data_IF_655750585079
#
_entry.id   IF_655750585079
#
_cell.length_a   1.000
_cell.length_b   1.000
_cell.length_c   1.000
_cell.angle_alpha   90.00
_cell.angle_beta   90.00
_cell.angle_gamma   90.00
#
_symmetry.space_group_name_H-M   'P 1'
#
loop_
_entity.id
_entity.type
_entity.pdbx_description
1 polymer ?
#
# COMPACT_ATOMS: atom_id res chain seq x y z
N UNK A 1 31.53 24.87 -25.32
CA UNK A 1 29.90 24.93 -25.49
C UNK A 1 29.86 23.59 -24.45
N UNK A 2 30.66 22.56 -24.88
CA UNK A 2 30.09 20.86 -24.07
C UNK A 2 29.85 21.32 -22.61
N UNK A 3 31.11 21.66 -22.04
CA UNK A 3 31.42 21.62 -20.67
C UNK A 3 30.07 22.50 -20.24
N UNK A 4 29.13 23.27 -20.71
CA UNK A 4 28.24 24.10 -20.25
C UNK A 4 26.90 23.50 -20.15
N UNK A 5 27.01 22.97 -21.45
CA UNK A 5 25.96 21.65 -21.63
C UNK A 5 26.12 20.24 -20.68
N UNK A 6 27.16 20.16 -20.36
CA UNK A 6 27.41 18.96 -18.77
C UNK A 6 26.70 19.03 -18.07
N UNK A 7 27.38 20.52 -17.55
CA UNK A 7 26.78 21.07 -16.37
C UNK A 7 25.31 20.92 -16.29
N UNK A 8 24.73 21.98 -17.72
CA UNK A 8 23.41 21.94 -17.11
C UNK A 8 22.48 20.87 -17.49
N UNK A 9 23.34 19.47 -17.58
CA UNK A 9 22.37 18.44 -17.96
C UNK A 9 22.78 17.54 -16.28
N UNK A 10 23.75 18.11 -15.46
CA UNK A 10 24.36 17.00 -14.20
C UNK A 10 23.27 17.82 -12.97
N UNK A 11 22.85 18.99 -12.70
CA UNK A 11 22.19 19.63 -11.93
C UNK A 11 20.30 18.64 -12.22
N UNK A 12 20.15 18.60 -12.99
CA UNK A 12 18.48 17.99 -13.33
C UNK A 12 18.70 16.51 -12.64
N UNK A 13 19.65 15.59 -13.53
CA UNK A 13 20.01 14.17 -12.88
C UNK A 13 20.33 14.14 -11.69
N UNK A 14 21.49 14.90 -10.84
CA UNK A 14 21.08 14.88 -9.29
C UNK A 14 20.04 15.22 -8.47
N UNK A 15 18.98 16.10 -8.97
CA UNK A 15 17.85 16.44 -8.00
C UNK A 15 16.76 15.15 -8.47
N UNK A 16 16.89 14.86 -9.51
CA UNK A 16 16.10 13.41 -9.62
C UNK A 16 16.77 11.93 -8.50
N UNK A 17 18.17 11.88 -8.61
CA UNK A 17 18.83 10.83 -7.81
C UNK A 17 18.57 11.05 -6.56
N UNK A 18 18.63 12.52 -5.82
CA UNK A 18 18.06 12.60 -4.74
C UNK A 18 16.71 12.54 -4.21
N UNK A 19 15.72 12.30 -4.81
CA UNK A 19 14.23 11.89 -4.68
C UNK A 19 14.13 10.44 -4.41
N UNK A 20 14.73 9.54 -5.01
CA UNK A 20 14.89 8.14 -4.89
C UNK A 20 15.37 7.46 -3.40
N UNK A 21 16.57 8.18 -3.51
CA UNK A 21 17.46 8.17 -2.04
C UNK A 21 16.95 8.35 -0.84
N UNK A 22 16.12 9.77 -1.09
CA UNK A 22 15.21 10.23 0.08
C UNK A 22 14.65 9.14 1.09
N UNK A 23 13.90 8.32 0.49
CA UNK A 23 12.70 7.09 0.19
C UNK A 23 13.55 6.01 0.61
N UNK A 24 14.17 5.14 -0.34
CA UNK A 24 14.81 4.16 0.09
C UNK A 24 15.12 4.50 1.86
N UNK A 25 16.51 5.51 2.12
CA UNK A 25 16.93 5.92 3.11
C UNK A 25 15.96 5.87 4.76
N UNK A 26 14.87 6.71 4.15
CA UNK A 26 13.76 6.77 5.41
C UNK A 26 13.59 5.13 5.36
N UNK A 27 12.79 4.12 4.28
CA UNK A 27 12.44 2.89 4.78
C UNK A 27 13.57 1.86 5.76
N UNK A 28 14.92 2.20 5.00
CA UNK A 28 15.88 1.13 5.66
C UNK A 28 15.99 1.65 7.52
N UNK A 29 16.09 2.52 7.77
CA UNK A 29 16.00 3.39 8.84
C UNK A 29 14.95 2.50 9.64
N UNK A 30 13.39 2.96 9.29
CA UNK A 30 12.25 2.48 9.58
C UNK A 30 12.30 0.96 9.97
N UNK A 31 12.79 0.57 9.21
CA UNK A 31 12.75 -1.13 8.92
C UNK A 31 13.82 -1.84 10.05
N UNK A 32 15.07 -0.86 10.03
CA UNK A 32 15.83 -1.25 10.74
C UNK A 32 16.24 -1.03 12.19
N UNK A 33 14.90 0.29 13.27
CA UNK A 33 14.33 0.19 14.04
C UNK A 33 13.44 -1.03 14.27
N UNK A 34 11.70 -1.17 13.21
CA UNK A 34 11.12 -2.47 13.68
C UNK A 34 11.32 -3.45 13.68
N UNK A 35 12.67 -3.89 12.63
CA UNK A 35 13.11 -5.45 13.05
C UNK A 35 14.21 -5.61 14.47
N UNK A 36 14.05 -4.37 15.07
CA UNK A 36 14.71 -4.62 16.47
C UNK A 36 13.56 -4.61 17.44
N UNK A 37 12.91 -4.43 17.10
CA UNK A 37 11.50 -4.32 18.17
C UNK A 37 10.93 -2.78 18.57
N UNK A 38 11.77 -2.02 17.69
CA UNK A 38 12.09 -0.35 18.46
C UNK A 38 11.12 -0.04 17.43
N UNK A 39 9.82 0.20 17.86
CA UNK A 39 8.66 0.47 17.00
C UNK A 39 8.20 2.00 17.22
N UNK A 40 8.63 2.21 18.22
CA UNK A 40 8.37 3.48 18.73
C UNK A 40 8.87 4.70 18.29
N UNK A 41 10.37 4.36 18.18
CA UNK A 41 11.29 5.05 17.76
C UNK A 41 10.98 4.82 15.64
N UNK A 42 10.76 3.99 15.53
CA UNK A 42 10.52 3.59 14.25
C UNK A 42 9.40 4.95 13.67
N UNK A 43 8.29 4.88 15.19
CA UNK A 43 7.50 5.94 14.27
C UNK A 43 7.72 7.58 14.63
N UNK A 44 8.49 7.61 15.58
CA UNK A 44 9.12 9.07 15.70
C UNK A 44 10.17 9.41 14.30
N UNK A 45 10.80 8.37 13.80
CA UNK A 45 11.83 8.74 12.89
C UNK A 45 11.23 8.91 11.55
N UNK A 46 9.70 7.94 11.38
CA UNK A 46 9.32 8.43 10.22
C UNK A 46 8.55 9.57 10.46
N UNK A 47 7.96 10.32 11.53
CA UNK A 47 7.01 11.57 11.15
C UNK A 47 8.23 12.78 11.19
N UNK A 48 9.23 12.66 11.35
CA UNK A 48 10.63 13.37 11.47
C UNK A 48 11.00 13.52 9.14
N UNK A 49 10.67 12.25 9.28
CA UNK A 49 11.12 11.83 7.62
C UNK A 49 10.76 13.30 6.45
N UNK A 50 11.23 13.05 5.74
CA UNK A 50 10.30 13.67 4.08
C UNK A 50 8.90 13.11 3.78
N UNK A 51 8.59 11.97 4.00
CA UNK A 51 8.10 11.61 3.67
C UNK A 51 6.34 12.14 4.41
N UNK A 52 6.81 12.30 5.71
CA UNK A 52 5.78 12.94 6.39
C UNK A 52 5.37 14.58 6.11
N UNK A 53 6.46 15.15 5.44
CA UNK A 53 6.44 16.30 5.22
C UNK A 53 5.93 16.97 3.84
N UNK A 54 5.45 15.81 2.79
CA UNK A 54 5.74 16.06 1.52
C UNK A 54 4.56 15.08 1.17
N UNK A 55 3.57 16.32 0.41
CA UNK A 55 2.10 15.59 0.21
C UNK A 55 2.17 14.73 -1.34
N UNK A 56 3.23 14.88 -2.02
CA UNK A 56 3.03 13.81 -3.17
C UNK A 56 3.63 12.64 -2.40
N UNK A 57 4.14 12.08 -1.20
CA UNK A 57 4.39 10.88 -0.80
C UNK A 57 3.47 10.47 0.45
N UNK A 58 2.23 11.45 0.60
CA UNK A 58 1.56 11.24 1.50
C UNK A 58 0.49 9.97 1.69
N UNK A 59 0.58 9.15 0.72
CA UNK A 59 -0.28 7.84 0.37
C UNK A 59 0.34 7.16 1.25
N UNK A 60 2.33 6.99 0.70
CA UNK A 60 3.35 5.76 1.15
C UNK A 60 3.56 6.28 2.40
N UNK A 61 3.71 7.29 3.15
CA UNK A 61 3.21 7.74 4.52
C UNK A 61 2.19 7.20 5.15
N UNK A 62 1.21 7.13 5.15
CA UNK A 62 0.22 6.67 5.95
C UNK A 62 -0.14 5.21 5.58
N UNK A 63 0.40 4.61 4.54
CA UNK A 63 1.09 3.20 4.48
C UNK A 63 2.14 2.56 5.43
N UNK A 64 3.17 3.28 5.52
CA UNK A 64 4.31 2.98 6.33
C UNK A 64 3.79 3.16 7.84
N UNK A 65 2.83 4.45 8.20
CA UNK A 65 2.51 4.54 9.32
C UNK A 65 1.50 3.93 10.20
N UNK A 66 0.54 3.14 8.92
CA UNK A 66 -0.56 1.97 9.24
C UNK A 66 -0.09 1.29 9.98
N UNK A 67 1.43 0.50 9.30
CA UNK A 67 2.31 -0.70 9.43
C UNK A 67 2.41 -0.82 10.57
N UNK A 68 3.91 0.32 11.21
CA UNK A 68 4.45 0.04 12.52
C UNK A 68 3.34 1.04 13.36
N UNK A 69 1.71 1.25 12.92
CA UNK A 69 0.92 1.01 13.98
C UNK A 69 0.49 -0.40 14.13
N UNK A 70 -0.09 -1.30 13.82
CA UNK A 70 0.08 -2.37 13.62
C UNK A 70 1.02 -3.26 14.24
N UNK A 71 2.14 -3.32 13.92
CA UNK A 71 3.53 -3.83 14.64
C UNK A 71 3.49 -3.25 16.22
N UNK A 72 3.18 -2.22 16.54
CA UNK A 72 3.02 -1.64 17.43
C UNK A 72 1.54 -2.07 18.84
N UNK A 73 0.90 -3.05 18.02
CA UNK A 73 0.11 -3.35 18.80
C UNK A 73 -1.19 -2.26 19.05
N UNK A 74 -1.45 -1.49 18.31
CA UNK A 74 -1.93 0.27 18.26
C UNK A 74 -3.12 -0.17 16.58
N UNK A 75 -4.00 -1.53 16.76
CA UNK A 75 -4.25 -1.90 15.51
C UNK A 75 -5.64 -0.77 15.86
N UNK A 76 -6.37 -0.31 16.41
CA UNK A 76 -7.46 0.73 16.14
C UNK A 76 -6.54 2.39 15.30
N UNK A 77 -5.60 2.43 16.07
CA UNK A 77 -5.12 3.77 15.26
C UNK A 77 -4.53 3.23 14.14
N UNK A 78 -3.93 2.24 13.81
CA UNK A 78 -3.21 1.63 12.67
C UNK A 78 -4.47 1.74 11.62
N UNK A 79 -5.75 0.72 12.08
CA UNK A 79 -7.09 0.82 11.18
C UNK A 79 -7.35 2.33 10.68
N UNK A 80 -7.20 3.34 11.86
CA UNK A 80 -7.97 4.78 11.06
C UNK A 80 -6.86 5.40 9.82
N UNK A 81 -5.65 4.54 10.23
CA UNK A 81 -4.30 5.37 9.66
C UNK A 81 -4.62 4.65 8.03
N UNK A 82 -4.87 3.57 8.21
CA UNK A 82 -4.68 2.47 6.61
C UNK A 82 -6.13 2.88 6.01
N UNK A 83 -7.05 3.43 6.51
CA UNK A 83 -8.66 3.22 5.87
C UNK A 83 -8.18 5.00 5.12
N UNK A 84 -7.35 5.55 5.55
CA UNK A 84 -7.02 7.03 5.10
C UNK A 84 -6.15 6.65 3.83
N UNK A 85 -5.49 5.68 3.80
CA UNK A 85 -4.79 5.22 3.10
C UNK A 85 -5.03 4.75 1.91
N UNK A 86 -6.51 3.76 2.16
CA UNK A 86 -7.26 2.92 0.90
C UNK A 86 -7.84 4.39 0.30
N UNK A 87 -8.60 5.21 0.74
CA UNK A 87 -9.48 6.25 0.23
C UNK A 87 -8.30 7.32 -0.90
N UNK A 88 -7.28 7.76 0.17
CA UNK A 88 -6.23 8.00 -0.94
C UNK A 88 -6.04 7.44 -2.03
N UNK A 89 -5.79 6.36 -2.24
CA UNK A 89 -5.20 5.07 -3.11
C UNK A 89 -6.32 5.37 -4.66
N UNK A 90 -7.89 4.83 -3.55
CA UNK A 90 -8.90 4.85 -5.05
C UNK A 90 -8.73 6.44 -5.35
N UNK A 91 -8.35 7.59 -4.45
CA UNK A 91 -8.64 8.76 -5.54
C UNK A 91 -7.87 9.15 -6.57
N UNK A 92 -6.38 8.92 -6.26
CA UNK A 92 -5.16 8.83 -7.17
C UNK A 92 -4.97 7.65 -8.21
N UNK A 93 -5.66 6.72 -7.65
CA UNK A 93 -5.97 5.60 -8.70
C UNK A 93 -7.18 5.96 -10.09
N UNK A 94 -8.23 6.26 -9.37
CA UNK A 94 -8.77 6.90 -10.39
C UNK A 94 -8.87 8.12 -11.29
N UNK A 95 -7.99 9.03 -10.71
CA UNK A 95 -7.21 10.11 -11.51
C UNK A 95 -6.45 9.79 -12.23
N UNK A 96 -5.64 9.06 -11.97
CA UNK A 96 -4.45 7.81 -13.17
C UNK A 96 -5.73 7.87 -14.40
N UNK A 97 -6.55 6.56 -14.11
CA UNK A 97 -7.03 5.70 -15.08
C UNK A 97 -7.83 6.82 -16.02
N UNK A 98 -8.25 8.16 -15.05
CA UNK A 98 -9.38 9.17 -16.35
C UNK A 98 -8.26 10.00 -17.02
N UNK A 99 -6.77 10.08 -16.03
CA UNK A 99 -5.59 11.42 -16.80
C UNK A 99 -4.91 10.66 -18.07
N UNK A 100 -4.97 9.25 -18.29
CA UNK A 100 -4.82 8.32 -19.56
C UNK A 100 -5.00 8.52 -20.59
N UNK A 101 -5.89 9.65 -20.93
CA UNK A 101 -6.32 10.68 -22.26
C UNK A 101 -5.61 11.83 -22.14
N UNK A 102 -5.12 11.90 -21.85
CA UNK A 102 -4.79 13.84 -20.80
C UNK A 102 -2.88 13.52 -21.65
N UNK A 103 -2.37 13.35 -22.36
CA UNK A 103 -0.88 13.19 -22.73
C UNK A 103 0.05 14.50 -22.91
N UNK A 104 -0.39 15.35 -21.91
CA UNK A 104 0.18 17.01 -22.25
C UNK A 104 0.18 18.05 -20.80
N UNK A 105 0.28 17.32 -20.29
CA UNK A 105 0.68 18.19 -18.99
C UNK A 105 1.82 18.06 -17.95
N UNK A 106 3.41 18.28 -18.61
CA UNK A 106 4.45 17.86 -17.99
C UNK A 106 4.79 19.25 -16.91
N UNK A 107 5.06 18.52 -15.73
CA UNK A 107 5.99 18.92 -14.36
C UNK A 107 6.32 17.33 -13.66
N UNK A 108 7.45 16.77 -14.18
CA UNK A 108 7.18 15.91 -13.79
C UNK A 108 7.97 15.31 -12.26
N UNK A 109 7.60 16.55 -11.25
CA UNK A 109 8.04 16.81 -10.28
C UNK A 109 7.29 16.78 -9.25
N UNK A 110 5.77 16.45 -10.00
CA UNK A 110 4.61 16.67 -9.08
C UNK A 110 3.90 15.80 -8.99
N UNK A 111 3.92 14.40 -9.82
CA UNK A 111 3.02 13.52 -9.52
C UNK A 111 3.26 12.79 -8.31
N UNK A 112 2.02 12.62 -6.93
CA UNK A 112 1.52 12.07 -6.67
C UNK A 112 2.13 10.47 -6.80
N UNK A 113 2.61 9.72 -5.37
CA UNK A 113 3.09 8.38 -5.65
C UNK A 113 1.65 7.57 -5.10
N UNK A 114 1.30 7.05 -6.86
CA UNK A 114 -0.19 6.61 -6.46
C UNK A 114 -0.27 5.08 -6.00
N UNK A 115 0.76 4.59 -5.44
CA UNK A 115 0.78 3.13 -5.20
C UNK A 115 0.87 2.05 -5.78
N UNK A 116 1.22 0.56 -6.25
CA UNK A 116 0.78 -0.48 -6.77
C UNK A 116 -0.28 -1.41 -6.10
N UNK A 117 -0.89 -1.75 -7.36
CA UNK A 117 -2.01 -2.98 -7.42
C UNK A 117 -1.79 -3.83 -5.66
N UNK A 118 -0.97 -4.36 -5.34
CA UNK A 118 -0.92 -5.13 -4.50
C UNK A 118 -0.60 -4.62 -2.67
N UNK A 119 -0.17 -3.28 -3.40
CA UNK A 119 -0.11 -2.70 -1.97
C UNK A 119 -1.44 -1.99 -1.56
N UNK A 120 -2.47 -2.05 -2.51
CA UNK A 120 -3.81 -1.66 -2.09
C UNK A 120 -4.74 -3.06 -1.81
N UNK A 121 -3.94 -4.05 -1.71
CA UNK A 121 -4.40 -5.29 -1.05
C UNK A 121 -4.00 -5.27 0.11
N UNK A 122 -2.79 -4.82 0.13
CA UNK A 122 -2.02 -5.29 1.40
C UNK A 122 -2.95 -3.84 3.04
N UNK A 123 -3.44 -3.01 2.28
CA UNK A 123 -3.98 -2.05 3.36
C UNK A 123 -5.01 -3.14 4.29
N UNK A 124 -6.38 -3.58 3.19
CA UNK A 124 -7.31 -3.96 3.44
C UNK A 124 -6.82 -5.74 4.62
N UNK A 125 -5.61 -6.49 4.48
CA UNK A 125 -4.61 -6.92 4.89
C UNK A 125 -4.15 -7.24 5.77
N UNK A 126 -3.80 -5.67 6.38
CA UNK A 126 -3.63 -5.36 7.47
C UNK A 126 -4.50 -5.08 8.33
N UNK A 127 -5.52 -4.34 7.84
CA UNK A 127 -6.85 -4.24 8.62
C UNK A 127 -7.69 -5.45 9.16
N UNK A 128 -7.26 -6.46 8.26
CA UNK A 128 -8.44 -7.67 8.86
C UNK A 128 -6.94 -8.28 10.00
N UNK A 129 -6.19 -8.26 10.10
CA UNK A 129 -5.22 -8.82 11.24
C UNK A 129 -5.52 -8.08 12.28
N UNK A 130 -5.73 -6.53 12.18
CA UNK A 130 -5.90 -5.34 13.20
C UNK A 130 -7.28 -5.96 13.80
N UNK A 131 -8.49 -6.23 13.03
CA UNK A 131 -9.83 -6.63 13.44
C UNK A 131 -9.92 -7.92 14.31
N UNK A 132 -9.63 -8.82 13.58
CA UNK A 132 -9.09 -10.28 14.59
C UNK A 132 -8.13 -9.57 15.82
N UNK A 133 -7.22 -9.62 15.84
CA UNK A 133 -6.49 -8.99 17.23
C UNK A 133 -7.52 -8.37 17.64
N UNK A 134 -8.29 -7.37 17.28
CA UNK A 134 -9.27 -7.00 18.26
C UNK A 134 -10.40 -8.09 19.09
N UNK A 135 -10.89 -9.33 18.45
CA UNK A 135 -12.02 -9.38 18.04
C UNK A 135 -13.10 -9.34 17.06
N UNK A 136 -13.01 -8.54 16.26
CA UNK A 136 -14.06 -7.41 15.38
C UNK A 136 -13.95 -8.56 14.13
N UNK A 137 -14.47 -10.14 14.59
CA UNK A 137 -14.73 -10.84 13.05
C UNK A 137 -15.46 -10.18 12.27
N UNK A 138 -16.58 -9.53 12.16
CA UNK A 138 -16.93 -8.69 11.45
C UNK A 138 -16.62 -8.16 10.55
N UNK A 139 -16.37 -7.06 10.93
CA UNK A 139 -14.96 -5.81 10.43
C UNK A 139 -13.67 -6.34 9.78
N UNK A 140 -13.22 -8.02 10.32
CA UNK A 140 -12.75 -8.50 9.27
C UNK A 140 -13.00 -8.59 8.16
N UNK A 141 -14.36 -9.17 8.21
CA UNK A 141 -14.91 -10.21 7.20
C UNK A 141 -15.51 -9.09 6.18
N UNK A 142 -15.40 -7.88 6.39
CA UNK A 142 -15.60 -6.34 5.41
C UNK A 142 -14.81 -6.63 4.80
N UNK A 143 -13.44 -6.45 5.44
CA UNK A 143 -12.06 -5.95 4.63
C UNK A 143 -11.58 -7.13 3.44
N UNK A 144 -12.17 -8.33 4.14
CA UNK A 144 -11.78 -9.40 3.27
C UNK A 144 -12.58 -9.94 2.05
N UNK A 145 -13.93 -8.99 2.37
CA UNK A 145 -14.52 -8.78 0.77
C UNK A 145 -14.34 -8.03 -0.12
N UNK A 146 -13.61 -6.47 0.58
CA UNK A 146 -12.82 -5.68 -0.10
C UNK A 146 -11.51 -6.36 -0.79
N UNK A 147 -10.52 -6.93 -0.63
CA UNK A 147 -10.05 -7.81 -0.73
C UNK A 147 -10.17 -9.16 -2.65
N UNK A 148 -11.68 -9.33 -1.69
CA UNK A 148 -11.93 -10.25 -2.69
C UNK A 148 -12.15 -9.49 -3.74
N UNK A 149 -12.79 -7.99 -4.01
CA UNK A 149 -13.26 -7.23 -5.15
C UNK A 149 -12.08 -6.86 -5.81
N UNK A 150 -11.17 -6.16 -5.09
CA UNK A 150 -9.65 -5.68 -5.76
C UNK A 150 -9.00 -7.06 -6.51
N UNK A 151 -9.11 -8.07 -5.98
CA UNK A 151 -8.46 -9.19 -6.56
C UNK A 151 -9.06 -9.51 -7.96
N UNK A 152 -10.64 -9.60 -7.63
CA UNK A 152 -11.50 -9.75 -8.83
C UNK A 152 -11.26 -8.85 -10.26
N UNK A 153 -10.94 -7.64 -9.60
CA UNK A 153 -10.86 -6.59 -10.87
C UNK A 153 -9.53 -6.38 -11.65
N UNK A 154 -8.43 -7.06 -10.61
CA UNK A 154 -7.06 -6.63 -11.06
C UNK A 154 -7.34 -8.19 -11.99
N UNK A 155 -7.97 -9.03 -12.14
CA UNK A 155 -7.93 -10.12 -13.02
C UNK A 155 -8.81 -9.81 -14.01
N UNK A 156 -9.71 -9.08 -14.09
CA UNK A 156 -10.85 -8.79 -14.64
C UNK A 156 -9.89 -7.47 -16.03
N UNK A 157 -9.30 -6.31 -15.51
CA UNK A 157 -8.46 -5.83 -16.07
C UNK A 157 -7.21 -6.28 -16.70
N UNK A 158 -6.99 -7.00 -16.31
CA UNK A 158 -5.02 -7.06 -17.03
C UNK A 158 -4.92 -8.79 -17.62
N UNK A 159 -6.15 -9.52 -17.46
CA UNK A 159 -6.12 -11.26 -18.04
C UNK A 159 -4.64 -11.40 -16.98
N UNK A 160 -4.98 -13.32 -17.92
CA UNK A 160 -3.54 -13.86 -17.55
C UNK A 160 -2.43 -13.29 -16.78
N UNK A 161 -1.90 -12.45 -17.85
CA UNK A 161 -0.30 -12.29 -18.18
C UNK A 161 0.10 -11.50 -16.78
N UNK A 162 -0.50 -11.15 -15.72
CA UNK A 162 -0.45 -10.17 -14.95
C UNK A 162 0.16 -10.51 -13.54
N UNK A 163 1.36 -10.41 -13.12
CA UNK A 163 1.77 -11.45 -11.72
C UNK A 163 0.64 -11.47 -11.08
N UNK A 164 0.12 -10.17 -10.46
CA UNK A 164 -0.48 -10.15 -9.27
C UNK A 164 -2.18 -9.97 -9.76
N UNK A 165 -2.32 -10.98 -9.48
CA UNK A 165 -4.05 -11.26 -9.99
C UNK A 165 -4.88 -12.15 -9.09
N UNK A 166 -4.06 -12.91 -8.81
CA UNK A 166 -4.64 -14.18 -7.74
C UNK A 166 -3.87 -14.53 -6.57
N UNK A 167 -3.73 -14.37 -5.26
CA UNK A 167 -2.45 -14.72 -4.67
C UNK A 167 -3.10 -15.67 -3.39
N UNK A 168 -2.98 -16.99 -3.73
CA UNK A 168 -3.27 -17.99 -3.01
C UNK A 168 -3.44 -17.80 -1.43
N UNK A 169 -2.31 -16.35 -0.76
CA UNK A 169 -2.11 -16.45 0.71
C UNK A 169 -3.62 -15.97 0.88
N UNK A 170 -3.41 -15.02 -0.04
CA UNK A 170 -4.71 -13.60 0.67
C UNK A 170 -6.40 -14.39 0.08
N UNK A 171 -6.23 -15.39 -0.44
CA UNK A 171 -7.31 -16.08 -0.89
C UNK A 171 -7.74 -16.82 0.24
N UNK A 172 -6.81 -17.53 0.67
CA UNK A 172 -6.55 -18.78 2.50
C UNK A 172 -7.04 -17.35 3.22
N UNK A 173 -6.51 -16.62 3.57
CA UNK A 173 -6.65 -15.62 4.71
C UNK A 173 -8.27 -15.45 4.18
N UNK A 174 -8.76 -14.82 3.31
CA UNK A 174 -9.97 -14.94 3.02
C UNK A 174 -11.10 -15.43 3.47
N UNK A 175 -11.10 -16.73 2.79
CA UNK A 175 -11.37 -17.64 3.40
C UNK A 175 -11.66 -18.25 4.84
N UNK A 176 -10.66 -17.98 5.82
CA UNK A 176 -10.42 -18.56 7.23
C UNK A 176 -11.29 -17.42 7.85
N UNK A 177 -10.89 -15.91 7.59
CA UNK A 177 -11.85 -15.20 7.71
C UNK A 177 -13.39 -15.19 7.54
N UNK A 178 -13.91 -15.85 6.14
CA UNK A 178 -15.32 -16.02 6.17
C UNK A 178 -15.73 -17.67 7.49
N UNK A 179 -14.99 -18.32 7.37
CA UNK A 179 -15.06 -19.25 8.34
C UNK A 179 -15.59 -19.01 9.60
N UNK A 180 -14.49 -18.01 10.25
CA UNK A 180 -14.86 -17.36 11.71
C UNK A 180 -15.95 -16.80 11.57
N UNK A 181 -16.39 -16.07 10.55
CA UNK A 181 -17.77 -15.36 10.63
C UNK A 181 -19.15 -16.53 10.17
N UNK A 182 -18.50 -17.86 10.48
CA UNK A 182 -19.87 -18.76 9.82
C UNK A 182 -20.46 -18.50 8.57
N UNK A 183 -19.68 -17.90 7.76
CA UNK A 183 -19.90 -17.85 6.64
C UNK A 183 -19.31 -18.92 5.04
N UNK A 184 -19.93 -20.43 5.65
CA UNK A 184 -19.18 -21.19 4.82
C UNK A 184 -19.48 -21.40 3.31
N UNK A 185 -20.41 -20.04 2.34
CA UNK A 185 -20.21 -20.42 1.53
C UNK A 185 -19.09 -19.44 0.42
N UNK A 186 -18.99 -18.61 1.09
CA UNK A 186 -17.59 -17.84 0.78
C UNK A 186 -16.35 -18.08 1.22
N UNK A 187 -16.43 -18.85 2.09
CA UNK A 187 -15.22 -19.48 2.99
C UNK A 187 -14.57 -21.10 1.66
N UNK A 188 -15.25 -22.10 1.49
CA UNK A 188 -15.32 -22.29 0.25
C UNK A 188 -15.16 -22.34 -1.02
N UNK A 189 -15.32 -20.85 -1.71
CA UNK A 189 -15.42 -20.05 -2.57
C UNK A 189 -13.38 -19.73 -2.49
N UNK A 190 -13.54 -19.10 -1.83
CA UNK A 190 -11.98 -18.56 -0.89
C UNK A 190 -11.26 -19.69 -1.42
N UNK A 191 -10.88 -20.67 -0.65
CA UNK A 191 -10.65 -21.68 -0.48
C UNK A 191 -10.25 -22.27 -1.92
N UNK A 192 -11.30 -22.40 -2.63
CA UNK A 192 -11.04 -23.03 -3.77
C UNK A 192 -9.88 -22.14 -5.02
N UNK A 193 -10.54 -20.58 -4.46
CA UNK A 193 -9.68 -20.11 -5.68
C UNK A 193 -7.96 -20.06 -4.99
N UNK A 194 -8.10 -20.44 -3.33
CA UNK A 194 -7.04 -20.26 -3.31
C UNK A 194 -5.61 -21.73 -3.53
N UNK A 195 -6.40 -22.66 -4.07
CA UNK A 195 -5.84 -23.97 -4.42
C UNK A 195 -5.61 -24.00 -6.02
N UNK A 196 -6.39 -22.81 -6.98
CA UNK A 196 -6.24 -22.94 -8.35
C UNK A 196 -5.36 -21.42 -8.94
N UNK A 197 -4.45 -20.69 -7.37
CA UNK A 197 -3.99 -19.84 -7.44
C UNK A 197 -2.68 -20.02 -7.50
#
# INVERSE_FOLDING_TARGET
MLSRLLRALALPAAVLAAGCASYDHVQEQCYGLASRGLVGESLERLEQSSLARRDRDRLLYLMEKGTLLHLKGAYRQSNEVLEAADRLFEELFTRSVSAETLSFATNDTVIPYAGADYESVYLNYYKILNYLALGETSDAAVEARRIDEKLNWFTDRYGEEHAFREDAFLRLLTGLVYEAQGDANNALVAYRKALEA
#
